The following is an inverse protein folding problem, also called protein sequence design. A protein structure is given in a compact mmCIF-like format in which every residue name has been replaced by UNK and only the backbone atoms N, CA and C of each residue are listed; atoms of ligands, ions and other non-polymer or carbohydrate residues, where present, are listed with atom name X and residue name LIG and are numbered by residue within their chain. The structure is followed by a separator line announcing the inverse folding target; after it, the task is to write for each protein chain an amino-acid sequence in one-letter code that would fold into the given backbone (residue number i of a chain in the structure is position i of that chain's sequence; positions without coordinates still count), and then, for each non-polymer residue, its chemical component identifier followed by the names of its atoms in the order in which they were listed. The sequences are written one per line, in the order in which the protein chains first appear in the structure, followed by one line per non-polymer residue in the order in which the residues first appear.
data_IF_558061864886
#
_entry.id   IF_558061864886
#
_cell.length_a   1.000
_cell.length_b   1.000
_cell.length_c   1.000
_cell.angle_alpha   90.00
_cell.angle_beta   90.00
_cell.angle_gamma   90.00
#
_symmetry.space_group_name_H-M   'P 1'
#
loop_
_entity.id
_entity.type
_entity.pdbx_description
1 polymer ?
#
# COMPACT_ATOMS: atom_id res chain seq x y z
N UNK A 1 10.08 -13.51 38.96
CA UNK A 1 9.80 -14.06 38.03
C UNK A 1 10.75 -15.06 36.87
N UNK A 2 10.38 -15.77 36.19
CA UNK A 2 10.96 -16.21 35.19
C UNK A 2 10.66 -15.90 33.81
N UNK A 3 11.60 -15.74 32.54
CA UNK A 3 10.44 -15.96 31.40
C UNK A 3 11.35 -17.45 30.77
N UNK A 4 11.23 -18.39 30.16
CA UNK A 4 11.50 -19.31 29.33
C UNK A 4 11.74 -18.92 27.97
N UNK A 5 12.18 -19.33 27.21
CA UNK A 5 12.39 -19.28 25.45
C UNK A 5 12.02 -20.49 25.14
N UNK A 6 11.62 -20.38 23.66
CA UNK A 6 11.29 -21.73 23.00
C UNK A 6 12.58 -23.01 22.92
N UNK A 7 13.93 -22.51 23.09
CA UNK A 7 14.90 -23.37 23.13
C UNK A 7 14.86 -24.11 24.56
N UNK A 8 14.20 -23.83 25.39
CA UNK A 8 14.12 -24.40 27.21
C UNK A 8 14.93 -23.69 27.78
N UNK A 9 15.87 -22.89 27.21
CA UNK A 9 16.43 -21.75 28.50
C UNK A 9 15.33 -20.77 29.24
N UNK A 10 15.94 -20.55 30.41
CA UNK A 10 15.15 -19.83 31.46
C UNK A 10 16.14 -18.80 31.52
N UNK A 11 15.08 -17.35 32.09
CA UNK A 11 16.39 -16.02 32.51
C UNK A 11 15.25 -16.02 33.33
N UNK A 12 16.23 -15.30 34.11
CA UNK A 12 15.27 -14.14 35.82
C UNK A 12 14.86 -12.59 35.53
N UNK A 13 13.45 -12.66 35.30
CA UNK A 13 13.10 -11.39 34.95
C UNK A 13 11.92 -10.49 35.97
N UNK A 14 12.47 -9.22 36.38
CA UNK A 14 11.72 -9.18 37.21
C UNK A 14 10.13 -8.46 36.64
N UNK A 15 9.70 -8.00 35.70
CA UNK A 15 8.82 -7.88 34.70
C UNK A 15 8.67 -7.81 33.51
N UNK A 16 7.92 -8.31 32.83
CA UNK A 16 7.48 -8.73 31.17
C UNK A 16 6.17 -7.91 30.97
N UNK A 17 6.10 -7.26 30.29
CA UNK A 17 4.58 -6.27 30.00
C UNK A 17 4.50 -5.83 28.80
N UNK A 18 3.60 -5.89 28.47
CA UNK A 18 3.31 -5.19 27.12
C UNK A 18 2.61 -4.05 27.37
N UNK A 19 3.76 -2.65 27.05
CA UNK A 19 2.99 -0.92 27.22
C UNK A 19 3.41 -0.53 25.82
N UNK A 20 2.63 0.35 25.69
CA UNK A 20 2.43 1.05 24.19
C UNK A 20 3.11 0.35 22.97
N UNK A 21 2.51 -0.99 22.60
CA UNK A 21 3.03 -1.76 21.31
C UNK A 21 3.76 -2.39 20.98
N UNK A 22 5.34 -2.76 22.40
CA UNK A 22 6.33 -3.17 22.51
C UNK A 22 5.88 -4.18 23.59
N UNK A 23 6.66 -5.13 24.32
CA UNK A 23 7.13 -5.92 25.22
C UNK A 23 7.96 -5.75 25.66
N UNK A 24 8.02 -4.96 27.08
CA UNK A 24 9.38 -4.90 28.18
C UNK A 24 9.58 -5.31 29.14
N UNK A 25 11.36 -6.26 28.85
CA UNK A 25 11.17 -7.52 30.12
C UNK A 25 12.05 -6.72 30.62
N UNK A 26 12.63 -6.52 32.05
CA UNK A 26 12.94 -6.02 33.50
C UNK A 26 14.08 -7.35 33.69
N UNK A 27 15.31 -7.87 33.07
CA UNK A 27 16.59 -8.56 32.58
C UNK A 27 17.40 -8.13 34.77
N UNK A 28 17.58 -9.42 34.94
CA UNK A 28 17.99 -8.74 36.58
C UNK A 28 19.98 -9.72 36.75
N UNK A 29 19.83 -10.83 35.73
CA UNK A 29 20.86 -11.24 36.12
C UNK A 29 22.26 -11.44 35.00
N UNK A 30 21.83 -10.93 33.75
CA UNK A 30 22.46 -10.83 32.63
C UNK A 30 23.43 -9.16 32.31
N UNK A 31 24.30 -9.21 31.73
CA UNK A 31 25.06 -7.83 31.18
C UNK A 31 24.00 -7.67 29.82
N UNK A 32 24.30 -6.13 29.54
CA UNK A 32 23.46 -5.57 28.01
C UNK A 32 23.80 -6.18 26.97
N UNK A 33 25.43 -6.73 26.71
CA UNK A 33 25.66 -7.82 25.70
C UNK A 33 24.98 -9.00 26.15
N UNK A 34 25.22 -10.05 27.30
CA UNK A 34 24.22 -11.04 26.78
C UNK A 34 23.14 -11.26 26.38
N UNK A 35 22.04 -9.87 27.30
CA UNK A 35 21.24 -9.22 26.54
C UNK A 35 20.63 -9.64 25.30
N UNK A 36 21.66 -9.14 24.75
CA UNK A 36 21.33 -8.69 22.97
C UNK A 36 21.80 -9.98 22.61
N UNK A 37 22.98 -10.56 22.77
CA UNK A 37 22.91 -12.09 22.12
C UNK A 37 22.06 -12.99 22.44
N UNK A 38 21.04 -12.82 23.53
CA UNK A 38 20.05 -13.73 23.43
C UNK A 38 19.05 -13.16 22.35
N UNK A 39 18.62 -12.21 22.96
CA UNK A 39 17.01 -11.56 22.42
C UNK A 39 17.20 -10.99 21.30
N UNK A 40 18.73 -11.00 20.29
CA UNK A 40 18.70 -10.41 18.76
C UNK A 40 18.15 -11.92 18.01
N UNK A 41 17.72 -13.06 18.87
CA UNK A 41 17.58 -14.13 17.83
C UNK A 41 16.54 -14.28 17.97
N UNK A 42 15.16 -13.88 16.46
CA UNK A 42 14.07 -13.73 16.56
C UNK A 42 13.65 -15.30 16.70
N UNK A 43 13.91 -16.61 15.80
CA UNK A 43 13.29 -17.69 16.05
C UNK A 43 13.30 -18.46 17.60
N UNK A 44 14.12 -17.55 18.42
CA UNK A 44 13.92 -18.24 19.91
C UNK A 44 12.89 -17.24 21.06
N UNK A 45 12.03 -16.32 20.05
CA UNK A 45 11.48 -15.13 21.09
C UNK A 45 9.76 -15.73 20.16
N UNK A 46 9.73 -16.68 19.43
CA UNK A 46 8.50 -16.76 18.65
C UNK A 46 7.48 -17.03 20.05
N UNK A 47 7.89 -17.87 20.80
CA UNK A 47 6.95 -17.70 22.19
C UNK A 47 7.67 -17.78 23.13
N UNK A 48 7.75 -16.42 24.35
CA UNK A 48 7.96 -16.59 25.77
C UNK A 48 7.14 -17.04 26.61
N UNK A 49 7.22 -18.11 27.16
CA UNK A 49 6.78 -18.17 28.84
C UNK A 49 6.92 -17.65 30.07
N UNK A 50 5.82 -17.66 30.68
CA UNK A 50 6.06 -16.64 31.51
C UNK A 50 5.54 -17.43 32.60
N UNK A 51 6.87 -17.80 33.94
CA UNK A 51 6.92 -18.84 34.48
C UNK A 51 7.09 -17.62 36.38
N UNK A 52 6.48 -18.65 36.82
CA UNK A 52 6.68 -17.97 38.74
C UNK A 52 7.70 -18.55 39.03
N UNK A 53 8.31 -18.21 40.09
CA UNK A 53 9.78 -18.22 40.71
C UNK A 53 9.93 -19.62 40.72
N UNK A 54 8.72 -20.32 41.55
CA UNK A 54 9.19 -22.10 41.85
C UNK A 54 9.03 -22.64 40.21
N UNK A 55 8.91 -21.88 39.11
CA UNK A 55 8.99 -22.61 37.51
C UNK A 55 7.68 -22.93 37.33
N UNK A 56 6.51 -22.80 38.11
CA UNK A 56 5.20 -22.92 37.50
C UNK A 56 5.13 -22.02 36.23
N UNK A 57 4.53 -21.92 35.00
CA UNK A 57 3.87 -21.50 34.16
C UNK A 57 2.60 -20.75 34.18
N UNK A 58 2.81 -19.30 34.03
CA UNK A 58 1.50 -18.34 34.47
C UNK A 58 1.06 -18.20 33.66
N UNK A 59 1.05 -17.77 32.07
CA UNK A 59 1.32 -17.45 30.80
C UNK A 59 2.28 -17.78 29.92
N UNK A 60 1.93 -16.92 28.60
CA UNK A 60 2.65 -16.64 27.50
C UNK A 60 2.68 -15.20 26.70
N UNK A 61 3.98 -15.08 26.05
CA UNK A 61 3.67 -13.94 25.36
C UNK A 61 3.92 -14.17 23.76
N UNK A 62 2.87 -14.77 22.71
CA UNK A 62 3.24 -15.27 21.74
C UNK A 62 3.95 -13.85 20.50
N UNK A 63 4.52 -14.44 19.88
CA UNK A 63 5.03 -13.32 18.92
C UNK A 63 5.85 -12.01 18.93
N UNK A 64 6.36 -11.77 19.89
CA UNK A 64 7.48 -10.80 20.37
C UNK A 64 8.74 -11.21 19.78
N UNK A 65 8.93 -11.40 18.56
CA UNK A 65 9.93 -11.38 17.67
C UNK A 65 11.28 -10.61 17.37
N UNK A 66 10.65 -9.27 17.33
CA UNK A 66 11.18 -8.81 16.59
C UNK A 66 12.11 -7.36 18.22
N UNK A 67 13.88 -7.95 18.10
CA UNK A 67 14.59 -7.20 19.24
C UNK A 67 14.66 -5.37 18.87
N UNK A 68 14.48 -4.88 19.70
CA UNK A 68 14.55 -3.13 19.46
C UNK A 68 15.55 -3.08 20.84
N UNK A 69 16.33 -3.41 20.90
CA UNK A 69 17.33 -3.37 22.01
C UNK A 69 17.41 -3.37 23.29
N UNK A 70 18.27 -3.04 24.15
CA UNK A 70 17.69 -2.86 25.94
C UNK A 70 18.44 -1.35 25.89
N UNK A 71 17.42 -1.09 27.43
CA UNK A 71 17.83 0.09 27.54
C UNK A 71 18.22 -0.10 28.91
N UNK A 72 18.87 1.10 29.82
CA UNK A 72 19.62 0.68 30.37
C UNK A 72 19.42 1.65 31.79
N UNK A 73 18.99 1.52 32.85
CA UNK A 73 18.58 3.14 33.65
C UNK A 73 18.56 2.41 35.23
N UNK A 74 19.97 2.84 35.54
CA UNK A 74 20.85 2.78 36.45
C UNK A 74 20.88 0.82 36.19
N UNK A 75 20.95 0.38 37.71
CA UNK A 75 20.90 -0.92 37.61
C UNK A 75 20.33 -1.71 36.76
N UNK A 76 18.77 -1.31 36.37
CA UNK A 76 17.81 -1.87 35.48
C UNK A 76 18.23 -1.78 34.31
N UNK A 77 17.90 -3.18 34.03
CA UNK A 77 17.96 -3.72 31.64
C UNK A 77 16.97 -3.97 31.57
N UNK A 78 16.13 -3.03 30.27
CA UNK A 78 15.00 -3.52 29.93
C UNK A 78 15.08 -3.70 28.33
N UNK A 79 14.95 -4.91 28.31
CA UNK A 79 14.74 -5.77 27.05
C UNK A 79 13.63 -5.09 26.38
N UNK A 80 13.54 -4.27 25.45
CA UNK A 80 12.46 -4.44 24.48
C UNK A 80 12.48 -4.85 23.21
N UNK A 81 10.82 -5.16 22.95
CA UNK A 81 10.61 -6.27 21.76
C UNK A 81 9.28 -6.10 21.06
N UNK A 82 9.40 -6.14 19.68
CA UNK A 82 8.31 -5.84 19.18
C UNK A 82 7.76 -7.09 18.08
N UNK A 83 6.54 -7.08 17.73
CA UNK A 83 5.57 -8.11 16.85
C UNK A 83 6.11 -7.78 15.88
N UNK A 84 6.70 -8.84 14.79
CA UNK A 84 6.58 -9.44 13.10
C UNK A 84 5.13 -9.15 13.22
N UNK A 85 4.51 -8.05 12.38
CA UNK A 85 3.19 -7.65 11.76
C UNK A 85 2.58 -9.61 10.87
N UNK A 86 2.40 -10.18 11.66
CA UNK A 86 1.44 -12.02 11.51
C UNK A 86 0.49 -11.43 11.12
N UNK A 87 0.16 -11.30 9.65
CA UNK A 87 -0.85 -10.79 8.56
C UNK A 87 -1.54 -12.27 9.00
N UNK A 88 -1.59 -13.65 9.31
CA UNK A 88 -2.78 -14.70 9.06
C UNK A 88 -3.77 -14.66 10.04
N UNK A 89 -2.93 -15.13 11.24
CA UNK A 89 -4.33 -15.37 12.36
C UNK A 89 -5.51 -14.42 12.64
N UNK A 90 -5.09 -12.92 12.55
CA UNK A 90 -5.91 -11.78 12.64
C UNK A 90 -7.04 -12.27 11.36
N UNK A 91 -6.44 -12.23 10.20
CA UNK A 91 -7.63 -12.46 9.01
C UNK A 91 -9.07 -13.47 9.30
N UNK A 92 -8.73 -14.07 10.38
CA UNK A 92 -10.09 -15.25 10.40
C UNK A 92 -10.75 -14.87 11.37
N UNK A 93 -10.68 -14.48 12.28
CA UNK A 93 -11.30 -13.82 13.43
C UNK A 93 -11.70 -12.85 13.23
N UNK A 94 -10.84 -11.60 12.54
CA UNK A 94 -11.38 -10.32 12.03
C UNK A 94 -12.50 -10.78 11.20
N UNK A 95 -12.26 -11.87 9.98
CA UNK A 95 -13.33 -11.53 8.83
C UNK A 95 -14.71 -11.92 9.59
N UNK A 96 -14.87 -13.11 10.78
CA UNK A 96 -16.16 -13.20 11.23
C UNK A 96 -16.97 -12.09 11.93
N UNK A 97 -16.01 -11.12 12.72
CA UNK A 97 -16.11 -9.95 13.53
C UNK A 97 -16.72 -9.17 13.08
N UNK A 98 -15.71 -8.43 11.55
CA UNK A 98 -15.99 -7.60 10.73
C UNK A 98 -17.57 -8.14 9.52
N UNK A 99 -17.49 -9.03 9.49
CA UNK A 99 -19.31 -9.59 9.24
C UNK A 99 -20.05 -9.18 10.05
N UNK A 100 -19.89 -9.70 11.30
CA UNK A 100 -21.39 -9.26 12.22
C UNK A 100 -21.51 -8.12 12.44
N UNK A 101 -19.96 -6.98 12.62
CA UNK A 101 -19.92 -5.28 12.68
C UNK A 101 -20.73 -5.50 11.76
N UNK A 102 -20.71 -5.40 10.31
CA UNK A 102 -21.11 -4.73 9.31
C UNK A 102 -22.51 -5.28 9.06
N UNK A 103 -22.66 -6.91 9.01
CA UNK A 103 -24.32 -6.49 9.42
C UNK A 103 -25.12 -5.69 10.50
N UNK A 104 -24.34 -5.54 11.30
CA UNK A 104 -25.35 -4.16 12.70
C UNK A 104 -25.16 -3.30 12.35
N UNK A 105 -23.99 -2.78 11.31
CA UNK A 105 -24.10 -1.24 10.99
C UNK A 105 -24.80 -1.57 9.26
N UNK A 106 -24.92 -2.46 8.81
CA UNK A 106 -26.01 -2.08 7.83
C UNK A 106 -27.77 -2.07 8.13
N UNK A 107 -27.63 -2.60 9.28
CA UNK A 107 -29.13 -2.43 9.92
C UNK A 107 -29.49 -0.93 10.50
N UNK A 108 -27.87 -0.47 11.33
CA UNK A 108 -27.79 0.85 11.76
C UNK A 108 -28.23 1.88 10.65
N UNK A 109 -27.74 1.53 9.59
CA UNK A 109 -27.25 2.61 8.79
C UNK A 109 -29.00 2.91 8.21
N UNK A 110 -29.47 1.53 8.28
CA UNK A 110 -30.70 2.21 7.42
C UNK A 110 -31.93 3.07 8.87
N UNK A 111 -31.77 2.85 9.80
CA UNK A 111 -32.67 3.53 11.17
C UNK A 111 -31.60 4.72 11.24
N UNK A 112 -30.49 5.32 11.37
CA UNK A 112 -30.28 6.41 11.97
C UNK A 112 -29.04 7.43 11.38
N UNK A 113 -28.60 6.95 10.39
CA UNK A 113 -27.72 8.02 9.51
C UNK A 113 -26.19 7.42 9.87
N UNK A 114 -24.82 8.59 9.82
CA UNK A 114 -23.83 8.44 10.36
C UNK A 114 -22.86 9.12 10.63
N UNK A 115 -22.77 8.49 12.56
CA UNK A 115 -22.29 9.39 13.18
C UNK A 115 -19.85 9.12 13.00
N UNK A 116 -19.33 9.80 14.19
CA UNK A 116 -18.02 10.24 14.06
C UNK A 116 -17.10 8.81 14.58
N UNK A 117 -17.75 7.91 14.52
CA UNK A 117 -16.90 6.50 14.98
C UNK A 117 -16.73 5.96 13.55
N UNK A 118 -17.94 6.32 12.41
CA UNK A 118 -18.07 5.80 11.24
C UNK A 118 -16.65 5.98 10.70
N UNK A 119 -15.88 7.23 10.60
CA UNK A 119 -14.92 7.72 10.50
C UNK A 119 -13.79 6.54 10.08
N UNK A 120 -13.08 6.28 11.37
CA UNK A 120 -12.05 5.21 11.39
C UNK A 120 -11.90 3.89 10.82
N UNK A 121 -13.62 3.32 10.56
CA UNK A 121 -13.76 2.59 9.62
C UNK A 121 -13.63 2.73 8.44
N UNK A 122 -14.33 3.62 7.60
CA UNK A 122 -14.00 3.94 6.63
C UNK A 122 -12.85 4.43 6.14
N UNK A 123 -11.81 4.69 7.32
CA UNK A 123 -10.78 5.58 6.84
C UNK A 123 -9.11 3.91 6.61
N UNK A 124 -10.08 3.18 7.73
CA UNK A 124 -9.14 1.68 8.04
C UNK A 124 -9.61 1.06 6.16
N UNK A 125 -10.79 0.91 6.04
CA UNK A 125 -11.42 0.51 4.91
C UNK A 125 -10.60 0.96 2.94
N UNK A 126 -10.17 2.67 3.63
CA UNK A 126 -9.69 3.71 2.85
C UNK A 126 -8.18 3.02 2.31
N UNK A 127 -7.66 3.05 3.79
CA UNK A 127 -6.31 2.04 3.51
C UNK A 127 -6.10 0.82 2.88
N UNK A 128 -7.19 0.14 3.07
CA UNK A 128 -6.92 -1.61 2.78
C UNK A 128 -6.77 -1.38 0.77
N UNK A 129 -7.65 -0.57 0.91
CA UNK A 129 -8.51 -0.62 -0.57
C UNK A 129 -6.62 -0.44 -1.31
N UNK A 130 -6.24 1.01 -0.72
CA UNK A 130 -5.50 1.57 -1.64
C UNK A 130 -4.07 0.85 -1.28
N UNK A 131 -3.76 0.08 0.10
CA UNK A 131 -3.00 -1.36 -0.07
C UNK A 131 -3.12 -2.22 -1.12
N UNK A 132 -4.69 -2.58 -1.18
CA UNK A 132 -4.89 -3.66 -2.23
C UNK A 132 -4.77 -2.86 -4.22
N UNK A 133 -4.72 -1.74 -4.32
CA UNK A 133 -4.51 -0.90 -5.55
C UNK A 133 -3.24 -1.38 -5.91
N UNK A 134 -2.34 -1.63 -4.96
CA UNK A 134 -0.81 -1.21 -5.41
C UNK A 134 -0.36 -2.53 -5.95
N UNK A 135 -1.27 -3.86 -6.20
CA UNK A 135 -0.43 -4.83 -6.73
C UNK A 135 -1.66 -4.77 -8.42
N UNK A 136 -1.96 -3.92 -8.32
CA UNK A 136 -2.66 -3.54 -10.02
C UNK A 136 -1.75 -3.42 -11.17
N UNK A 137 -2.07 -3.96 -12.11
CA UNK A 137 -1.17 -3.40 -13.40
C UNK A 137 -1.67 -2.29 -13.67
N UNK A 138 -0.81 -1.39 -14.52
CA UNK A 138 -0.48 -0.02 -14.95
C UNK A 138 -1.55 0.48 -15.64
N UNK A 139 -2.51 -0.42 -16.75
CA UNK A 139 -3.86 -0.43 -17.17
C UNK A 139 -4.98 -1.02 -15.87
N UNK A 140 -4.80 -1.25 -15.11
CA UNK A 140 -6.04 -1.37 -14.47
C UNK A 140 -6.08 -0.27 -13.26
N UNK A 141 -4.65 0.46 -12.77
CA UNK A 141 -4.55 1.35 -11.70
C UNK A 141 -5.37 2.40 -12.53
N UNK A 142 -4.94 2.59 -13.66
CA UNK A 142 -5.60 3.57 -14.32
C UNK A 142 -7.41 3.94 -14.29
N UNK A 143 -7.88 3.21 -14.06
CA UNK A 143 -9.37 2.68 -13.64
C UNK A 143 -9.23 3.34 -12.54
N UNK A 144 -8.85 2.67 -11.52
CA UNK A 144 -9.41 3.34 -10.10
C UNK A 144 -8.61 4.25 -9.61
N UNK A 145 -7.70 5.15 -10.66
CA UNK A 145 -6.38 6.10 -10.12
C UNK A 145 -7.02 6.67 -8.92
N UNK A 146 -8.34 7.26 -8.97
CA UNK A 146 -8.62 8.04 -7.42
C UNK A 146 -8.30 7.62 -5.62
N UNK A 147 -8.06 5.95 -6.08
CA UNK A 147 -7.99 5.66 -4.36
C UNK A 147 -6.50 5.70 -4.26
N UNK A 148 -5.53 5.80 -5.28
CA UNK A 148 -3.92 5.65 -4.65
C UNK A 148 -3.97 7.05 -3.80
N UNK A 149 -2.92 7.40 -3.30
CA UNK A 149 -2.68 8.52 -2.20
C UNK A 149 -1.68 9.44 -3.42
N UNK A 150 -2.03 10.96 -2.76
CA UNK A 150 -1.90 11.86 -3.51
C UNK A 150 0.05 11.98 -3.26
N UNK A 151 0.91 12.56 -4.36
CA UNK A 151 2.27 12.82 -3.55
C UNK A 151 2.23 13.69 -2.45
N UNK A 152 1.70 15.10 -2.33
CA UNK A 152 0.95 15.98 -1.60
C UNK A 152 0.67 15.21 0.13
N UNK A 153 0.47 13.87 -0.06
CA UNK A 153 -0.36 12.96 1.51
C UNK A 153 1.00 12.57 1.87
N UNK A 154 1.58 11.78 0.41
CA UNK A 154 3.15 10.93 0.83
C UNK A 154 4.34 11.92 1.15
N UNK A 155 4.31 12.83 1.04
CA UNK A 155 5.57 14.12 1.19
C UNK A 155 5.18 14.48 2.91
N UNK A 156 4.07 14.70 2.67
CA UNK A 156 3.90 15.27 4.28
C UNK A 156 4.07 13.83 5.59
N UNK A 157 3.47 12.61 5.21
CA UNK A 157 3.53 12.00 5.84
C UNK A 157 5.16 11.10 6.05
N UNK A 158 5.97 11.88 4.99
CA UNK A 158 7.28 11.49 5.30
C UNK A 158 7.67 10.08 4.30
N UNK A 159 6.78 9.33 3.74
CA UNK A 159 6.66 7.86 3.57
C UNK A 159 7.90 7.63 2.34
N UNK A 160 8.46 6.57 2.65
CA UNK A 160 9.54 5.69 1.66
C UNK A 160 8.63 4.19 1.36
N UNK A 161 8.87 4.40 -0.14
CA UNK A 161 8.23 3.40 -1.23
C UNK A 161 9.65 2.37 -0.71
N UNK A 162 9.42 1.39 -0.38
CA UNK A 162 10.05 0.21 -0.40
C UNK A 162 10.46 -0.79 -1.08
N UNK A 163 9.51 -0.53 -1.91
CA UNK A 163 9.62 -1.52 -3.66
C UNK A 163 9.52 -0.56 -4.96
N UNK A 164 10.26 -0.23 -5.67
CA UNK A 164 10.03 0.15 -6.89
C UNK A 164 8.62 -0.37 -7.58
N UNK A 165 7.72 0.75 -8.80
CA UNK A 165 6.60 0.68 -9.08
C UNK A 165 5.74 1.07 -7.96
N UNK A 166 5.61 1.91 -7.17
CA UNK A 166 4.29 2.17 -6.24
C UNK A 166 3.93 3.42 -6.54
N UNK A 167 2.74 3.27 -6.70
CA UNK A 167 1.93 3.88 -7.41
C UNK A 167 1.26 4.98 -6.68
N UNK A 168 0.70 6.36 -7.19
CA UNK A 168 0.55 7.53 -6.34
C UNK A 168 -0.06 8.43 -7.55
N UNK A 169 -1.02 9.36 -7.28
CA UNK A 169 -1.63 10.57 -7.99
C UNK A 169 -0.72 11.88 -7.77
N UNK A 170 -0.42 12.65 -9.02
CA UNK A 170 0.01 14.28 -9.02
C UNK A 170 -0.89 14.79 -9.64
N UNK A 171 -1.68 16.21 -9.88
CA UNK A 171 -2.34 16.73 -10.48
C UNK A 171 -3.56 16.07 -11.25
N UNK A 172 -3.98 14.53 -10.84
CA UNK A 172 -4.91 13.79 -12.00
C UNK A 172 -4.19 12.96 -12.50
N UNK A 173 -3.00 13.15 -12.38
CA UNK A 173 -2.12 11.81 -13.51
C UNK A 173 -1.70 11.08 -12.08
N UNK A 174 -1.53 9.46 -13.11
CA UNK A 174 -0.77 8.41 -12.27
C UNK A 174 0.44 8.06 -12.41
N UNK A 175 1.47 8.12 -11.18
CA UNK A 175 2.39 7.73 -11.87
C UNK A 175 3.51 6.57 -10.71
N UNK A 176 4.39 6.12 -11.02
CA UNK A 176 4.85 4.94 -9.84
C UNK A 176 6.53 5.53 -9.85
N UNK A 177 6.94 5.12 -8.56
CA UNK A 177 8.50 5.28 -8.30
C UNK A 177 9.49 4.32 -9.73
N UNK A 178 10.57 4.64 -9.64
CA UNK A 178 11.44 3.94 -10.28
C UNK A 178 12.19 3.05 -9.46
N UNK A 179 12.55 3.31 -8.68
CA UNK A 179 13.42 2.81 -7.63
C UNK A 179 13.48 2.48 -6.06
N UNK A 180 13.33 1.40 -5.86
CA UNK A 180 13.32 0.83 -4.39
C UNK A 180 13.79 1.85 -3.21
N UNK A 181 12.99 1.93 -2.15
CA UNK A 181 13.06 2.61 -0.96
C UNK A 181 13.49 4.42 -1.39
N UNK A 182 12.62 4.40 -2.66
CA UNK A 182 12.66 5.94 -2.98
C UNK A 182 11.23 6.61 -2.13
N UNK A 183 11.80 7.89 -0.97
CA UNK A 183 11.68 9.03 -0.24
C UNK A 183 10.74 9.84 -0.74
N UNK A 184 9.90 10.19 -0.05
CA UNK A 184 8.73 11.19 -1.41
C UNK A 184 9.38 12.66 -0.25
N UNK A 185 9.69 13.57 -0.99
CA UNK A 185 10.25 15.04 -0.53
C UNK A 185 9.19 16.14 -1.34
N UNK A 186 9.53 17.44 -0.53
CA UNK A 186 8.36 18.35 -1.21
C UNK A 186 9.69 18.95 -2.62
N UNK A 187 10.82 19.18 -2.72
CA UNK A 187 11.71 18.99 -3.49
C UNK A 187 11.60 18.40 -5.38
N UNK A 188 11.23 16.90 -4.96
CA UNK A 188 10.98 16.11 -5.63
C UNK A 188 9.52 15.84 -6.35
N UNK A 189 9.29 17.20 -7.07
CA UNK A 189 7.88 17.31 -7.90
C UNK A 189 7.81 16.17 -8.90
N UNK A 190 6.75 15.49 -9.00
CA UNK A 190 6.62 14.55 -10.56
C UNK A 190 6.40 15.30 -11.60
N UNK A 191 6.92 14.88 -13.23
CA UNK A 191 7.01 15.86 -13.98
C UNK A 191 7.51 16.90 -13.77
N UNK A 192 8.39 17.10 -13.48
CA UNK A 192 9.58 18.29 -13.06
C UNK A 192 11.01 18.02 -13.24
N UNK A 193 11.07 17.15 -13.54
CA UNK A 193 13.11 16.74 -13.73
C UNK A 193 13.10 15.93 -12.54
N UNK A 194 11.86 15.27 -12.84
CA UNK A 194 12.10 13.07 -11.81
C UNK A 194 11.90 12.60 -12.50
N UNK A 195 12.25 12.61 -14.06
CA UNK A 195 11.86 11.34 -14.32
C UNK A 195 12.95 10.38 -13.87
N UNK A 196 13.99 10.60 -13.72
CA UNK A 196 14.48 9.36 -12.55
C UNK A 196 14.42 8.79 -11.42
N UNK A 197 13.26 9.31 -10.87
CA UNK A 197 12.41 8.87 -9.63
C UNK A 197 11.39 8.51 -9.82
N UNK A 198 10.11 9.23 -10.13
CA UNK A 198 8.82 8.86 -10.92
C UNK A 198 8.71 9.07 -12.28
N UNK A 199 8.23 7.69 -12.81
CA UNK A 199 7.52 7.71 -14.20
C UNK A 199 5.98 8.14 -14.39
N UNK A 200 5.19 8.88 -15.11
CA UNK A 200 4.08 8.63 -15.76
C UNK A 200 3.19 7.27 -15.75
N UNK A 201 2.32 6.83 -15.19
CA UNK A 201 1.66 6.37 -16.30
C UNK A 201 0.36 6.51 -16.99
N UNK A 202 0.77 6.53 -18.56
CA UNK A 202 -0.44 6.26 -19.18
C UNK A 202 -1.33 5.75 -19.90
N UNK A 203 -2.70 6.31 -19.54
CA UNK A 203 -3.47 5.70 -20.30
C UNK A 203 -3.11 5.03 -21.90
N UNK A 204 -3.19 3.31 -22.00
CA UNK A 204 -2.93 2.57 -23.10
C UNK A 204 -3.78 2.37 -23.70
N UNK A 205 -4.56 2.96 -24.78
CA UNK A 205 -6.16 3.01 -25.33
C UNK A 205 -5.73 1.88 -26.28
N UNK A 206 -6.56 1.19 -27.03
CA UNK A 206 -6.49 -0.38 -27.76
C UNK A 206 -6.72 0.53 -29.07
N UNK A 207 -7.79 1.92 -28.88
CA UNK A 207 -8.10 2.22 -30.21
C UNK A 207 -9.70 1.34 -30.92
N UNK A 208 -10.43 0.69 -29.49
CA UNK A 208 -11.18 0.44 -30.19
C UNK A 208 -12.47 1.00 -29.97
N UNK A 209 -14.18 0.53 -30.63
CA UNK A 209 -14.76 1.91 -30.19
C UNK A 209 -15.20 2.17 -28.61
N UNK A 210 -15.15 0.60 -27.85
CA UNK A 210 -14.93 0.61 -26.10
C UNK A 210 -14.10 1.40 -25.45
N UNK A 211 -12.62 1.73 -26.23
CA UNK A 211 -11.56 2.34 -25.47
C UNK A 211 -10.86 3.11 -26.90
N UNK A 212 -11.26 4.41 -27.24
CA UNK A 212 -11.18 5.15 -28.26
C UNK A 212 -9.73 5.77 -27.82
N UNK A 213 -8.95 6.15 -28.67
CA UNK A 213 -7.26 6.66 -28.86
C UNK A 213 -7.99 8.11 -28.37
N UNK A 214 -7.37 9.26 -27.57
CA UNK A 214 -7.69 10.40 -27.14
C UNK A 214 -6.76 10.93 -28.69
N UNK A 215 -7.50 12.01 -29.18
CA UNK A 215 -7.52 12.39 -30.61
C UNK A 215 -6.32 13.87 -29.87
N UNK A 216 -5.20 13.97 -30.93
CA UNK A 216 -4.73 15.53 -30.70
C UNK A 216 -3.94 16.01 -31.90
N UNK A 217 -3.68 17.25 -32.15
CA UNK A 217 -3.70 17.47 -33.32
C UNK A 217 -1.73 17.06 -33.70
N UNK A 218 -1.62 17.06 -34.98
CA UNK A 218 0.23 16.53 -35.54
C UNK A 218 0.31 14.79 -34.49
N UNK A 219 -0.93 14.15 -34.75
CA UNK A 219 -1.11 12.85 -34.46
C UNK A 219 -0.69 11.37 -35.41
N UNK A 220 -0.15 9.97 -35.38
CA UNK A 220 -0.45 8.84 -36.06
C UNK A 220 -1.36 8.59 -35.92
N UNK A 221 -2.26 8.13 -36.80
CA UNK A 221 -3.53 7.68 -37.08
C UNK A 221 -3.70 6.74 -37.93
N UNK A 222 -3.58 5.51 -37.17
CA UNK A 222 -3.53 3.89 -37.69
C UNK A 222 -5.16 3.73 -38.39
N UNK A 223 -5.34 3.31 -39.58
CA UNK A 223 -6.88 2.94 -40.18
C UNK A 223 -7.24 1.65 -39.80
N UNK A 224 -8.36 1.78 -39.37
CA UNK A 224 -9.03 0.66 -38.36
C UNK A 224 -9.47 0.56 -37.23
N UNK A 225 -8.81 1.59 -36.42
CA UNK A 225 -8.97 2.30 -35.37
C UNK A 225 -9.84 3.73 -34.45
N UNK A 226 -9.87 3.84 -33.42
CA UNK A 226 -11.23 4.75 -33.36
C UNK A 226 -10.67 5.49 -32.12
N UNK A 227 -10.78 6.89 -32.24
CA UNK A 227 -10.78 8.30 -31.70
C UNK A 227 -11.47 8.91 -30.91
N UNK A 228 -11.27 9.60 -29.76
CA UNK A 228 -12.38 10.30 -29.33
C UNK A 228 -11.36 11.83 -29.15
N UNK A 229 -12.09 12.78 -29.51
CA UNK A 229 -12.00 14.04 -29.27
C UNK A 229 -13.53 15.12 -29.06
N UNK A 230 -13.29 15.82 -27.59
CA UNK A 230 -14.44 16.38 -27.42
C UNK A 230 -15.56 15.51 -26.96
N UNK A 231 -15.21 14.41 -26.63
CA UNK A 231 -16.18 13.91 -26.16
C UNK A 231 -17.19 12.50 -27.65
N UNK A 232 -16.46 12.90 -28.45
CA UNK A 232 -17.31 12.27 -29.79
C UNK A 232 -16.16 11.19 -30.20
N UNK A 233 -17.00 10.02 -31.30
CA UNK A 233 -15.52 8.89 -31.52
C UNK A 233 -15.84 9.20 -32.82
N UNK A 234 -14.38 8.84 -33.18
CA UNK A 234 -14.16 8.68 -34.72
C UNK A 234 -13.72 7.66 -35.22
N UNK A 235 -14.10 6.88 -36.15
CA UNK A 235 -13.00 5.92 -36.68
C UNK A 235 -12.52 6.53 -38.06
N UNK A 236 -11.03 5.72 -38.06
CA UNK A 236 -10.17 6.22 -38.93
C UNK A 236 -10.52 5.28 -40.13
N UNK A 237 -10.96 6.20 -41.39
CA UNK A 237 -11.81 5.04 -42.17
C UNK A 237 -11.15 5.45 -43.55
N UNK A 238 -10.17 6.13 -43.92
CA UNK A 238 -9.90 6.71 -45.44
C UNK A 238 -9.83 5.71 -46.06
N UNK A 239 -10.43 6.08 -47.07
CA UNK A 239 -10.60 5.34 -48.52
C UNK A 239 -8.93 4.93 -49.24
N UNK A 240 -8.29 3.87 -49.65
CA UNK A 240 -7.26 3.73 -50.73
C UNK A 240 -6.42 3.70 -49.55
N UNK A 241 -6.69 3.03 -47.96
CA UNK A 241 -5.81 2.43 -46.66
C UNK A 241 -6.15 1.21 -46.23
N UNK A 242 -4.90 0.31 -46.66
CA UNK A 242 -5.32 -0.71 -45.57
C UNK A 242 -5.55 -1.10 -44.01
N UNK A 243 -6.16 -1.84 -43.64
CA UNK A 243 -6.13 -1.54 -42.28
C UNK A 243 -4.88 -1.90 -41.83
N UNK A 244 -4.56 -1.32 -40.53
CA UNK A 244 -3.10 -1.06 -39.76
C UNK A 244 -2.18 -0.04 -40.33
N UNK A 245 -2.52 0.53 -41.63
CA UNK A 245 -1.33 1.46 -42.27
C UNK A 245 -2.12 2.81 -41.51
N UNK A 246 -0.88 3.69 -41.37
CA UNK A 246 -0.69 4.46 -40.44
C UNK A 246 -0.79 6.08 -41.70
N UNK A 247 -0.81 7.17 -40.79
CA UNK A 247 -0.66 8.42 -41.43
C UNK A 247 -0.61 9.52 -40.32
N UNK A 248 0.19 10.25 -40.35
CA UNK A 248 0.61 11.46 -39.70
C UNK A 248 -0.41 12.84 -40.24
N UNK A 249 -1.12 13.34 -39.29
CA UNK A 249 -2.44 14.27 -39.79
C UNK A 249 -2.01 15.31 -38.97
N UNK A 250 -2.07 17.11 -39.41
CA UNK A 250 -2.03 17.68 -38.65
C UNK A 250 -3.23 18.41 -37.82
N UNK A 251 -3.88 17.84 -38.14
CA UNK A 251 -5.80 18.66 -38.08
C UNK A 251 -6.77 17.04 -37.10
N UNK A 252 -7.22 17.43 -36.42
CA UNK A 252 -8.28 16.52 -35.61
C UNK A 252 -9.28 16.07 -36.51
N UNK A 253 -9.77 14.95 -35.98
CA UNK A 253 -10.73 14.10 -36.48
C UNK A 253 -11.52 14.95 -37.05
N UNK A 254 -12.44 15.57 -36.09
CA UNK A 254 -13.47 16.45 -36.58
C UNK A 254 -13.32 17.41 -38.18
N UNK A 255 -12.33 17.63 -38.00
CA UNK A 255 -11.80 18.44 -39.70
C UNK A 255 -11.42 18.24 -40.76
N UNK A 256 -11.59 16.57 -40.50
CA UNK A 256 -11.47 15.68 -41.47
C UNK A 256 -12.51 14.57 -41.85
N UNK A 257 -13.43 14.95 -40.70
CA UNK A 257 -14.63 14.07 -41.05
C UNK A 257 -15.69 13.73 -42.12
N UNK A 258 -15.67 12.52 -42.75
CA UNK A 258 -16.00 12.20 -44.04
C UNK A 258 -15.25 12.05 -45.10
N UNK A 259 -13.97 12.61 -45.13
CA UNK A 259 -12.55 12.16 -45.44
C UNK A 259 -11.63 11.03 -45.01
N UNK A 260 -11.05 11.72 -44.14
CA UNK A 260 -10.09 10.39 -43.39
C UNK A 260 -11.03 9.69 -42.26
N UNK A 261 -11.74 10.37 -41.75
CA UNK A 261 -12.78 9.55 -40.46
C UNK A 261 -14.03 9.62 -40.55
N UNK A 262 -14.46 8.52 -40.16
CA UNK A 262 -15.94 8.77 -39.87
C UNK A 262 -16.08 8.69 -38.83
N UNK A 263 -17.46 9.78 -38.11
CA UNK A 263 -18.41 9.98 -36.82
C UNK A 263 -18.87 8.76 -36.84
N UNK A 264 -18.97 7.91 -35.17
CA UNK A 264 -19.27 6.63 -35.22
C UNK A 264 -20.36 7.12 -34.09
N UNK A 265 -20.39 8.18 -33.15
CA UNK A 265 -21.21 8.90 -32.09
C UNK A 265 -20.58 10.10 -31.37
#
# INVERSE_FOLDING_TARGET
MKIRLIDGSVHEAKRAEVMNGRLEIDIQDKTAEEIQDIFSVPALLTNIELLMDDGEKFGDVPGWTIYGGVMVLGDTKTVILTQSANITEQRLTAVESEALKAKMLAEDLKENGIPFEKNAVLNASVMVARASAQVLGDVEALKVKAIYSTWEELVFDGYVAMESGYKFIHNGELYKTVNAGQRFQAEWIPGQGTESIFTRIDEVHVGSLEDPIPATANMEYTKGLYYIEDGQVYQMNREGMEDGEKVVLQFLPSELAGQYFKLVS
#
